data_IF_507936580026
#
_entry.id   IF_507936580026
#
_cell.length_a   1.000
_cell.length_b   1.000
_cell.length_c   1.000
_cell.angle_alpha   90.00
_cell.angle_beta   90.00
_cell.angle_gamma   90.00
#
_symmetry.space_group_name_H-M   'P 1'
#
loop_
_entity.id
_entity.type
_entity.pdbx_description
1 polymer ?
#
# COMPACT_ATOMS: atom_id res chain seq x y z
N UNK A 1 -13.80 -9.37 -1.91
CA UNK A 1 -14.02 -8.44 -3.11
C UNK A 1 -15.54 -7.76 -3.42
N UNK A 2 -15.94 -6.52 -3.73
CA UNK A 2 -16.64 -5.91 -3.65
C UNK A 2 -17.21 -6.04 -5.28
N UNK A 3 -18.39 -5.91 -6.00
CA UNK A 3 -18.85 -5.48 -7.06
C UNK A 3 -18.61 -4.56 -7.80
N UNK A 4 -18.04 -4.32 -9.09
CA UNK A 4 -17.26 -2.13 -9.59
C UNK A 4 -18.76 -1.73 -10.04
N UNK A 5 -19.04 -0.62 -9.57
CA UNK A 5 -19.82 0.46 -10.25
C UNK A 5 -19.39 1.21 -11.16
N UNK A 6 -20.54 1.31 -12.18
CA UNK A 6 -19.84 2.06 -12.99
C UNK A 6 -19.02 3.43 -12.94
N UNK A 7 -18.42 3.43 -13.81
CA UNK A 7 -17.00 4.19 -13.52
C UNK A 7 -16.26 5.22 -14.81
N UNK A 8 -15.77 6.74 -14.92
CA UNK A 8 -15.53 7.62 -16.19
C UNK A 8 -14.51 6.25 -16.65
N UNK A 9 -13.57 5.72 -16.14
CA UNK A 9 -12.78 4.78 -16.68
C UNK A 9 -13.26 3.28 -17.21
N UNK A 10 -14.66 3.01 -17.18
CA UNK A 10 -14.93 1.69 -17.79
C UNK A 10 -14.05 0.69 -17.45
N UNK A 11 -13.79 0.61 -16.13
CA UNK A 11 -13.42 -0.29 -15.55
C UNK A 11 -14.26 -2.10 -14.99
N UNK A 12 -15.40 -1.70 -15.40
CA UNK A 12 -16.60 -3.03 -15.56
C UNK A 12 -16.06 -3.75 -16.85
N UNK A 13 -15.98 -3.01 -18.14
CA UNK A 13 -15.88 -3.33 -19.41
C UNK A 13 -14.36 -4.03 -19.52
N UNK A 14 -13.32 -3.21 -18.75
CA UNK A 14 -11.83 -3.59 -19.15
C UNK A 14 -11.66 -5.00 -18.16
N UNK A 15 -12.29 -5.17 -17.06
CA UNK A 15 -11.99 -5.91 -16.31
C UNK A 15 -13.04 -7.26 -15.96
N UNK A 16 -12.63 -8.61 -16.23
CA UNK A 16 -14.23 -9.18 -15.97
C UNK A 16 -14.02 -9.87 -14.58
N UNK A 17 -15.50 -10.36 -13.77
CA UNK A 17 -14.76 -10.80 -12.09
C UNK A 17 -14.33 -11.93 -12.48
N UNK A 18 -13.95 -12.73 -13.51
CA UNK A 18 -13.60 -14.06 -13.21
C UNK A 18 -11.56 -13.53 -13.06
N UNK A 19 -11.10 -12.23 -14.17
CA UNK A 19 -10.17 -11.67 -13.77
C UNK A 19 -9.81 -11.20 -12.86
N UNK A 20 -10.65 -10.40 -11.86
CA UNK A 20 -10.41 -10.06 -10.32
C UNK A 20 -10.47 -10.88 -9.80
N UNK A 21 -11.24 -12.08 -9.68
CA UNK A 21 -11.07 -13.02 -8.76
C UNK A 21 -9.35 -13.88 -8.60
N UNK A 22 -9.59 -13.88 -9.78
CA UNK A 22 -7.80 -14.66 -10.00
C UNK A 22 -6.58 -13.34 -10.02
N UNK A 23 -6.67 -12.38 -10.12
CA UNK A 23 -5.41 -11.37 -9.38
C UNK A 23 -5.78 -11.01 -7.77
N UNK A 24 -7.10 -11.29 -7.35
CA UNK A 24 -7.31 -11.47 -5.43
C UNK A 24 -6.74 -12.76 -5.28
N UNK A 25 -6.59 -14.38 -5.82
CA UNK A 25 -5.97 -14.91 -5.33
C UNK A 25 -4.38 -15.12 -5.47
N UNK A 26 -3.86 -14.71 -6.56
CA UNK A 26 -2.59 -14.30 -6.56
C UNK A 26 -2.07 -13.32 -5.38
N UNK A 27 -2.86 -12.18 -5.46
CA UNK A 27 -2.51 -11.37 -4.30
C UNK A 27 -2.51 -11.65 -2.88
N UNK A 28 -3.33 -12.10 -2.48
CA UNK A 28 -3.65 -12.76 -1.56
C UNK A 28 -2.62 -14.21 -1.33
N UNK A 29 -2.40 -14.75 -1.95
CA UNK A 29 -0.60 -15.86 -1.68
C UNK A 29 0.34 -15.54 -1.34
N UNK A 30 0.44 -14.11 -2.01
CA UNK A 30 1.43 -13.39 -0.92
C UNK A 30 1.76 -13.61 0.13
N UNK A 31 0.86 -13.51 0.74
CA UNK A 31 0.74 -13.94 2.71
C UNK A 31 1.61 -13.37 3.77
N UNK A 32 2.59 -12.54 2.85
CA UNK A 32 3.17 -11.07 4.11
C UNK A 32 2.55 -9.62 3.53
N UNK A 33 2.46 -9.05 4.71
CA UNK A 33 2.05 -7.23 4.58
C UNK A 33 3.16 -6.83 4.17
N UNK A 34 4.43 -6.99 3.87
CA UNK A 34 5.51 -6.30 3.17
C UNK A 34 5.78 -6.60 2.22
N UNK A 35 5.07 -7.79 1.38
CA UNK A 35 5.22 -8.25 -0.37
C UNK A 35 3.95 -7.76 -0.87
N UNK A 36 2.68 -7.70 -0.33
CA UNK A 36 1.41 -6.51 -0.69
C UNK A 36 1.17 -5.02 -0.48
N UNK A 37 2.50 -5.05 0.39
CA UNK A 37 3.19 -3.13 0.07
C UNK A 37 3.96 -2.98 -1.41
N UNK A 38 4.83 -4.20 -1.12
CA UNK A 38 5.26 -3.83 -2.14
C UNK A 38 5.13 -4.36 -3.58
N UNK A 39 4.03 -5.13 -3.93
CA UNK A 39 2.83 -5.35 -5.29
C UNK A 39 1.88 -4.45 -5.34
N UNK A 40 1.14 -3.54 -4.28
CA UNK A 40 0.42 -2.40 -4.67
C UNK A 40 1.63 -1.40 -4.97
N UNK A 41 2.89 -0.87 -4.46
CA UNK A 41 3.50 -0.15 -4.89
C UNK A 41 3.94 0.28 -6.51
N UNK A 42 4.51 -1.39 -7.08
CA UNK A 42 4.79 -1.42 -8.55
C UNK A 42 3.58 -1.02 -9.32
N UNK A 43 2.52 -1.65 -8.85
CA UNK A 43 1.29 -1.24 -9.61
C UNK A 43 0.96 0.35 -9.77
N UNK A 44 1.68 1.28 -8.38
CA UNK A 44 1.10 2.57 -8.69
C UNK A 44 1.81 3.62 -9.15
N UNK A 45 1.86 4.40 -10.26
CA UNK A 45 2.36 5.32 -10.54
C UNK A 45 2.31 6.48 -10.14
N UNK A 46 3.25 7.67 -9.44
CA UNK A 46 3.08 8.85 -8.82
C UNK A 46 3.39 9.41 -10.20
N UNK A 47 3.01 10.58 -10.21
CA UNK A 47 2.96 11.28 -11.28
C UNK A 47 3.29 13.02 -11.15
N UNK A 48 4.36 14.16 -11.12
CA UNK A 48 3.62 15.09 -11.27
C UNK A 48 2.29 15.59 -12.05
N UNK A 49 1.77 17.02 -11.19
CA UNK A 49 0.60 17.58 -12.06
C UNK A 49 0.38 17.49 -13.14
N UNK A 50 -0.12 16.97 -14.37
CA UNK A 50 -0.04 17.52 -15.54
C UNK A 50 -0.39 18.70 -15.54
N UNK A 51 -1.16 19.07 -15.35
CA UNK A 51 -1.65 20.78 -15.60
C UNK A 51 -2.16 21.23 -14.52
N UNK A 52 -1.56 23.10 -14.27
CA UNK A 52 -2.00 24.20 -13.53
C UNK A 52 -2.82 25.00 -14.03
N UNK A 53 -4.20 24.73 -13.67
CA UNK A 53 -5.02 26.41 -14.11
C UNK A 53 -5.10 26.59 -12.84
N UNK A 54 -4.74 28.17 -13.15
CA UNK A 54 -5.28 29.00 -12.25
C UNK A 54 -6.27 29.98 -12.17
N UNK A 55 -7.45 29.24 -11.54
CA UNK A 55 -8.65 29.71 -10.92
C UNK A 55 -8.97 30.55 -10.67
N UNK A 56 -8.01 31.61 -9.61
CA UNK A 56 -7.95 32.54 -9.01
C UNK A 56 -6.83 33.46 -8.88
N UNK A 57 -6.61 34.34 -9.12
CA UNK A 57 -5.40 35.25 -8.41
C UNK A 57 -5.25 35.02 -6.87
N UNK A 58 -6.08 34.63 -6.36
CA UNK A 58 -5.51 34.96 -5.00
C UNK A 58 -4.87 33.47 -4.15
N UNK A 59 -3.40 33.20 -4.25
CA UNK A 59 -2.59 32.23 -3.64
C UNK A 59 -3.36 31.55 -2.95
N UNK A 60 -4.26 31.83 -1.93
CA UNK A 60 -5.17 31.03 -0.28
C UNK A 60 -5.82 30.42 -1.25
N UNK A 61 -6.31 30.35 -2.17
CA UNK A 61 -7.39 29.44 -2.80
C UNK A 61 -6.80 28.46 -4.23
N UNK A 62 -5.26 28.63 -4.27
CA UNK A 62 -4.85 27.22 -4.86
C UNK A 62 -5.00 25.94 -4.64
N UNK A 63 -5.57 25.37 -5.38
CA UNK A 63 -5.75 23.67 -4.52
C UNK A 63 -4.14 23.01 -4.55
N UNK A 64 -3.82 22.79 -3.70
CA UNK A 64 -2.36 22.40 -3.22
C UNK A 64 -2.27 20.72 -3.66
N UNK A 65 -2.84 20.15 -4.77
CA UNK A 65 -2.43 18.85 -4.92
C UNK A 65 -1.30 18.83 -6.21
N UNK A 66 -0.05 18.73 -5.76
CA UNK A 66 1.19 18.60 -6.54
C UNK A 66 1.56 17.12 -7.36
N UNK A 67 0.59 16.07 -6.95
CA UNK A 67 0.82 15.20 -7.71
C UNK A 67 -0.78 14.37 -8.26
N UNK A 68 -0.60 13.52 -8.88
CA UNK A 68 -1.31 12.16 -9.16
C UNK A 68 -1.00 10.74 -9.55
N UNK A 69 -1.74 10.46 -8.79
CA UNK A 69 -1.86 8.50 -8.91
C UNK A 69 -2.59 7.49 -9.64
N UNK A 70 -1.69 7.10 -10.75
CA UNK A 70 -2.41 6.39 -11.74
C UNK A 70 -1.96 4.83 -10.81
N UNK A 71 -3.43 4.29 -11.03
CA UNK A 71 -3.35 2.78 -10.89
C UNK A 71 -3.41 1.78 -11.74
N UNK A 72 -3.07 0.67 -12.12
CA UNK A 72 -2.61 -0.39 -12.90
C UNK A 72 -2.97 -1.67 -12.40
N UNK A 73 -3.66 -2.39 -12.87
CA UNK A 73 -3.76 -4.22 -13.04
C UNK A 73 -3.33 -4.84 -13.74
N UNK A 74 -2.28 -5.58 -13.53
CA UNK A 74 -1.70 -6.52 -14.62
C UNK A 74 -2.12 -7.73 -15.05
N UNK A 75 -2.02 -7.44 -15.79
CA UNK A 75 -3.48 -8.70 -16.71
C UNK A 75 -2.43 -9.48 -18.20
N UNK A 76 -2.14 -11.01 -18.01
CA UNK A 76 -1.36 -11.01 -19.22
C UNK A 76 -0.35 -10.38 -19.79
N UNK A 77 0.32 -10.09 -18.74
CA UNK A 77 1.49 -9.29 -19.43
C UNK A 77 1.53 -7.97 -19.49
N UNK A 78 -0.10 -7.21 -19.82
CA UNK A 78 0.11 -6.04 -19.68
C UNK A 78 -0.52 -5.29 -18.86
N UNK A 79 -0.63 -3.90 -18.16
CA UNK A 79 -0.67 -3.13 -17.28
C UNK A 79 -2.13 -2.52 -18.00
N UNK A 80 -3.27 -2.68 -17.16
CA UNK A 80 -4.50 -2.13 -17.50
C UNK A 80 -4.52 -0.77 -16.46
N UNK A 81 -4.54 0.37 -16.87
CA UNK A 81 -4.90 1.40 -16.18
C UNK A 81 -6.68 1.54 -15.51
N UNK A 82 -6.76 1.50 -13.90
CA UNK A 82 -7.76 1.78 -13.58
C UNK A 82 -8.45 2.80 -12.69
N UNK A 83 -9.41 2.86 -12.38
CA UNK A 83 -9.76 3.77 -11.15
C UNK A 83 -9.41 3.63 -9.69
N UNK A 84 -8.99 4.38 -8.94
CA UNK A 84 -8.43 3.84 -7.47
C UNK A 84 -10.03 3.22 -6.98
N UNK A 85 -10.69 3.43 -6.78
CA UNK A 85 -12.08 2.08 -6.46
C UNK A 85 -11.98 0.74 -6.93
N UNK A 86 -11.92 0.69 -8.44
CA UNK A 86 -11.77 -0.48 -8.89
C UNK A 86 -10.45 -1.11 -8.24
N UNK A 87 -9.02 -0.62 -8.19
CA UNK A 87 -8.16 -1.52 -7.62
C UNK A 87 -8.08 -1.50 -6.14
N UNK A 88 -9.05 -0.92 -5.76
CA UNK A 88 -9.56 -1.37 -4.00
C UNK A 88 -10.21 -2.18 -3.85
N UNK A 89 -11.01 -2.25 -4.43
CA UNK A 89 -12.17 -3.58 -4.87
C UNK A 89 -11.74 -4.82 -5.01
N UNK A 90 -11.10 -4.40 -6.22
CA UNK A 90 -10.52 -5.83 -6.42
C UNK A 90 -9.53 -6.56 -5.67
N UNK A 91 -8.38 -5.40 -5.29
CA UNK A 91 -7.49 -6.02 -4.04
C UNK A 91 -8.21 -6.45 -2.59
N UNK A 92 -9.39 -6.16 -2.50
CA UNK A 92 -10.13 -6.05 -0.89
C UNK A 92 -9.34 -5.60 -0.02
N UNK A 93 -8.48 -3.95 0.20
CA UNK A 93 -8.43 -3.21 0.26
C UNK A 93 -8.72 -2.41 0.68
N UNK A 94 -8.01 -1.74 2.06
CA UNK A 94 -8.67 -0.23 2.36
C UNK A 94 -8.07 0.68 1.40
N UNK A 95 -8.81 2.39 1.44
CA UNK A 95 -8.31 2.96 1.05
C UNK A 95 -7.05 3.80 2.01
N UNK A 96 -7.02 3.57 3.21
CA UNK A 96 -5.93 3.64 4.05
C UNK A 96 -4.64 3.04 4.11
N UNK A 97 -4.53 1.79 3.57
CA UNK A 97 -3.36 1.13 3.00
C UNK A 97 -3.04 1.68 1.69
N UNK A 98 -3.48 1.71 0.63
CA UNK A 98 -3.21 2.22 -0.38
C UNK A 98 -2.60 3.63 -0.32
N UNK A 99 -3.24 4.33 0.62
CA UNK A 99 -2.45 5.64 0.79
C UNK A 99 -1.15 5.89 1.80
N UNK A 100 -0.78 5.07 2.73
CA UNK A 100 -0.05 4.63 3.39
C UNK A 100 1.16 3.65 2.61
N UNK A 101 0.81 2.71 1.66
CA UNK A 101 1.83 2.18 0.62
C UNK A 101 2.55 3.37 -0.61
N UNK A 102 1.32 4.56 -0.92
CA UNK A 102 1.97 5.78 -1.41
C UNK A 102 3.10 6.44 -0.69
N UNK A 103 2.51 6.20 0.40
CA UNK A 103 3.54 7.34 1.06
C UNK A 103 5.09 6.26 1.76
N UNK A 104 4.79 5.04 1.58
CA UNK A 104 6.25 4.69 1.71
C UNK A 104 6.80 4.17 0.58
N UNK A 105 6.33 4.13 -0.44
CA UNK A 105 7.16 4.20 -1.63
C UNK A 105 7.60 5.90 -1.97
N UNK A 106 6.91 6.67 -1.53
CA UNK A 106 7.59 8.35 -1.50
C UNK A 106 8.65 8.46 -1.09
N UNK A 107 9.14 8.07 -0.19
CA UNK A 107 9.70 7.74 1.19
C UNK A 107 11.20 7.58 0.53
N UNK A 108 11.69 6.48 -0.41
CA UNK A 108 12.64 6.29 -0.96
C UNK A 108 12.77 6.83 -2.86
N UNK A 109 13.61 7.07 -3.22
CA UNK A 109 14.24 7.41 -4.24
C UNK A 109 13.70 6.33 -5.77
N UNK A 110 13.86 5.24 -5.50
CA UNK A 110 13.80 4.21 -6.20
C UNK A 110 12.24 3.53 -6.03
N UNK A 111 11.40 4.06 -4.90
CA UNK A 111 10.57 3.39 -5.16
C UNK A 111 10.17 2.36 -4.32
N UNK A 112 11.31 1.87 -3.55
CA UNK A 112 11.24 0.55 -2.59
C UNK A 112 10.53 0.95 -1.02
N UNK A 113 9.93 -0.07 -1.26
CA UNK A 113 9.19 -0.23 0.09
C UNK A 113 9.63 -0.76 1.09
N UNK A 114 9.59 -0.83 2.41
CA UNK A 114 10.27 -1.19 3.35
C UNK A 114 9.41 -2.11 4.28
N UNK A 115 10.14 -3.10 5.52
CA UNK A 115 9.69 -3.67 6.15
C UNK A 115 8.56 -3.13 6.79
N UNK A 116 7.56 -3.49 7.81
CA UNK A 116 6.52 -3.10 9.00
C UNK A 116 7.21 -3.07 9.85
N UNK A 117 7.75 -1.73 10.52
CA UNK A 117 8.17 -1.86 11.95
C UNK A 117 7.43 -1.71 12.91
N UNK A 118 6.09 -1.73 12.72
CA UNK A 118 5.16 -1.78 13.91
C UNK A 118 5.32 -2.79 15.12
N UNK A 119 4.65 -2.61 16.51
CA UNK A 119 5.30 -3.24 17.22
C UNK A 119 6.93 -3.79 17.75
N UNK A 120 7.85 -2.98 16.76
CA UNK A 120 9.28 -3.67 17.09
C UNK A 120 9.86 -2.35 17.89
N UNK A 121 8.85 -1.87 18.18
CA UNK A 121 9.40 -0.63 19.32
C UNK A 121 10.31 -1.16 20.71
N UNK A 122 11.23 -1.35 21.13
CA UNK A 122 11.71 -1.56 22.21
C UNK A 122 11.12 -0.84 23.35
N UNK A 123 10.68 -1.46 24.42
CA UNK A 123 9.56 -0.58 25.86
C UNK A 123 10.43 0.34 26.39
N UNK A 124 10.40 1.42 27.00
CA UNK A 124 11.38 1.95 27.68
C UNK A 124 11.92 1.66 28.86
N UNK A 125 10.53 0.54 29.70
CA UNK A 125 11.52 -0.46 30.48
C UNK A 125 11.77 -2.13 30.35
N UNK A 126 12.52 -1.71 29.26
CA UNK A 126 12.24 -3.11 28.81
C UNK A 126 13.78 -4.11 29.61
N UNK A 127 13.76 -4.82 30.06
CA UNK A 127 14.57 -5.69 31.15
C UNK A 127 15.76 -5.76 30.27
N UNK A 128 16.58 -5.36 30.71
CA UNK A 128 18.42 -6.12 30.44
C UNK A 128 18.47 -7.18 29.85
N UNK A 129 19.20 -7.12 28.93
CA UNK A 129 19.41 -8.98 28.62
C UNK A 129 20.33 -9.73 29.69
N UNK A 130 21.16 -9.38 30.12
CA UNK A 130 22.10 -9.77 31.19
C UNK A 130 21.28 -9.90 32.69
N UNK A 131 20.52 -9.38 33.18
CA UNK A 131 19.53 -9.62 34.29
C UNK A 131 18.05 -10.53 33.69
N UNK A 132 17.84 -10.74 32.59
CA UNK A 132 16.81 -12.14 32.56
C UNK A 132 17.83 -13.58 32.06
N UNK A 133 19.30 -13.50 31.53
CA UNK A 133 20.19 -14.31 31.82
C UNK A 133 20.36 -15.15 33.37
N UNK A 134 20.74 -13.83 34.34
CA UNK A 134 20.54 -14.29 35.42
C UNK A 134 19.48 -14.57 36.11
N UNK A 135 18.49 -14.05 36.17
CA UNK A 135 17.22 -14.85 36.19
C UNK A 135 16.81 -16.31 35.94
N UNK A 136 17.04 -16.92 34.29
CA UNK A 136 17.22 -17.72 34.14
C UNK A 136 17.97 -18.46 34.63
N UNK A 137 19.43 -18.64 34.83
CA UNK A 137 20.19 -19.22 35.65
C UNK A 137 19.85 -19.98 37.41
N UNK A 138 19.48 -18.35 37.84
CA UNK A 138 19.01 -19.08 39.06
C UNK A 138 17.25 -20.02 39.74
N UNK A 139 16.50 -19.82 37.85
CA UNK A 139 15.36 -20.55 37.99
C UNK A 139 15.74 -22.03 37.84
N UNK A 140 17.33 -22.11 36.78
CA UNK A 140 17.75 -23.54 36.43
C UNK A 140 18.52 -24.11 37.89
N UNK A 141 18.58 -23.24 38.85
CA UNK A 141 19.47 -23.52 39.98
C UNK A 141 18.83 -24.37 41.43
N UNK A 142 17.53 -24.07 41.00
CA UNK A 142 16.66 -24.65 42.30
C UNK A 142 16.08 -26.44 41.55
N UNK A 143 16.34 -26.90 42.48
CA UNK A 143 16.23 -28.45 42.52
C UNK A 143 14.65 -28.88 42.33
#
# INVERSE_FOLDING_TARGET
MKPLEKCRMKCKEKITDNNRKSIFKEYWALGSYDKRVAYCASLINVLPKATERKRSSDDKKKKNRSLTFKYNLEMQGARIAVCKKCFINTLDETDKFITSTVGKKMKTIGGSTYSDRRGRHVPPHKTDEKKLIEIRKHIHSIP
#
